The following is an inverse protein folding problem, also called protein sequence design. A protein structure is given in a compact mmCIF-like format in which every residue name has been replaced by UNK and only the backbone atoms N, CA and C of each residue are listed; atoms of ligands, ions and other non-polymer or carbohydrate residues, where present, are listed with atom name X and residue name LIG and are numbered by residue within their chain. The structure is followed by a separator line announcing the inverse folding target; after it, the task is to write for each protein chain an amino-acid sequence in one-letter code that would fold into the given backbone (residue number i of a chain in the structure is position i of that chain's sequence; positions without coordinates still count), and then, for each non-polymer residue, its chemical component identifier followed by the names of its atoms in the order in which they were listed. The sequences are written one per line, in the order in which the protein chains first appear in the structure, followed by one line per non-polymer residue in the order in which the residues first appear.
data_IF_680066077488
#
_entry.id   IF_680066077488
#
_cell.length_a   1.000
_cell.length_b   1.000
_cell.length_c   1.000
_cell.angle_alpha   90.00
_cell.angle_beta   90.00
_cell.angle_gamma   90.00
#
_symmetry.space_group_name_H-M   'P 1'
#
loop_
_entity.id
_entity.type
_entity.pdbx_description
1 polymer ?
#
# COMPACT_ATOMS: atom_id res chain seq x y z
N UNK A 1 -6.88 28.69 -53.34
CA UNK A 1 -6.30 28.93 -52.45
C UNK A 1 -6.88 28.72 -50.97
N UNK A 2 -7.99 29.05 -50.19
CA UNK A 2 -9.46 28.66 -49.14
C UNK A 2 -9.24 27.50 -49.13
N UNK A 3 -9.60 26.55 -49.42
CA UNK A 3 -9.63 24.76 -48.79
C UNK A 3 -8.29 24.50 -48.69
N UNK A 4 -7.19 24.81 -49.10
CA UNK A 4 -5.26 24.59 -48.49
C UNK A 4 -5.30 25.03 -47.21
N UNK A 5 -5.76 26.29 -47.33
CA UNK A 5 -5.39 26.74 -45.84
C UNK A 5 -6.62 26.43 -44.60
N UNK A 6 -7.63 25.84 -45.03
CA UNK A 6 -8.88 25.64 -44.08
C UNK A 6 -8.17 23.92 -43.67
N UNK A 7 -7.79 23.28 -45.18
CA UNK A 7 -7.25 21.77 -44.56
C UNK A 7 -6.16 21.61 -43.72
N UNK A 8 -4.84 22.63 -43.65
CA UNK A 8 -4.04 22.86 -43.15
C UNK A 8 -4.27 23.34 -41.29
N UNK A 9 -5.19 23.94 -41.22
CA UNK A 9 -5.86 24.68 -40.27
C UNK A 9 -6.99 23.82 -39.68
N UNK A 10 -7.55 22.34 -39.82
CA UNK A 10 -8.10 21.30 -39.05
C UNK A 10 -6.79 20.32 -39.21
N UNK A 11 -5.72 19.87 -39.64
CA UNK A 11 -4.48 19.17 -39.93
C UNK A 11 -4.35 19.79 -38.42
N UNK A 12 -3.72 20.88 -38.38
CA UNK A 12 -3.03 21.85 -36.77
C UNK A 12 -4.14 21.17 -35.71
N UNK A 13 -5.11 21.52 -35.73
CA UNK A 13 -5.87 21.63 -34.65
C UNK A 13 -6.20 19.93 -34.38
N UNK A 14 -6.41 19.08 -35.17
CA UNK A 14 -6.25 17.75 -34.83
C UNK A 14 -4.92 17.22 -33.82
N UNK A 15 -4.32 17.61 -34.67
CA UNK A 15 -2.71 17.42 -33.85
C UNK A 15 -2.89 17.95 -32.71
N UNK A 16 -2.98 19.02 -32.77
CA UNK A 16 -3.20 19.61 -30.70
C UNK A 16 -3.81 18.77 -29.84
N UNK A 17 -5.29 18.75 -30.73
CA UNK A 17 -6.34 17.52 -29.75
C UNK A 17 -5.28 16.17 -29.72
N UNK A 18 -4.54 15.68 -30.45
CA UNK A 18 -3.98 14.35 -29.90
C UNK A 18 -2.66 14.81 -28.94
N UNK A 19 -2.35 15.30 -29.08
CA UNK A 19 -1.01 15.72 -28.34
C UNK A 19 -1.76 15.98 -26.66
N UNK A 20 -2.54 16.91 -26.81
CA UNK A 20 -3.58 17.28 -25.36
C UNK A 20 -4.16 16.09 -24.82
N UNK A 21 -4.88 15.13 -25.57
CA UNK A 21 -5.22 13.89 -25.03
C UNK A 21 -3.95 12.83 -24.65
N UNK A 22 -2.98 12.68 -25.19
CA UNK A 22 -2.16 11.92 -25.01
C UNK A 22 -1.42 12.12 -22.92
N UNK A 23 -1.45 13.51 -23.16
CA UNK A 23 -1.02 14.13 -21.79
C UNK A 23 -1.85 14.24 -21.02
N UNK A 24 -3.45 14.17 -20.79
CA UNK A 24 -4.75 14.17 -20.22
C UNK A 24 -4.69 12.13 -19.93
N UNK A 25 -4.36 11.60 -21.09
CA UNK A 25 -4.04 9.89 -20.48
C UNK A 25 -2.81 9.50 -19.67
N UNK A 26 -1.83 10.32 -20.47
CA UNK A 26 -0.77 9.94 -19.10
C UNK A 26 -0.65 10.60 -17.81
N UNK A 27 -1.13 12.09 -17.65
CA UNK A 27 -1.19 11.93 -15.84
C UNK A 27 -2.94 10.94 -15.21
N UNK A 28 -3.63 10.75 -16.36
CA UNK A 28 -4.52 9.83 -14.98
C UNK A 28 -4.46 8.75 -14.93
N UNK A 29 -3.38 8.33 -15.66
CA UNK A 29 -2.48 7.04 -15.54
C UNK A 29 -1.46 7.11 -14.32
N UNK A 30 -0.93 7.87 -14.26
CA UNK A 30 -0.19 8.18 -13.45
C UNK A 30 -0.84 8.82 -12.20
N UNK A 31 -1.89 9.36 -12.11
CA UNK A 31 -2.88 9.72 -10.96
C UNK A 31 -3.27 8.20 -10.34
N UNK A 32 -3.56 7.04 -11.35
CA UNK A 32 -4.14 6.34 -11.07
C UNK A 32 -3.20 5.34 -9.99
N UNK A 33 -2.14 5.35 -10.21
CA UNK A 33 -0.89 4.97 -9.78
C UNK A 33 -0.28 5.90 -8.84
N UNK A 34 -1.24 6.51 -8.21
CA UNK A 34 -0.50 7.80 -7.00
C UNK A 34 0.64 7.98 -7.45
N UNK A 35 1.14 8.79 -8.54
CA UNK A 35 2.26 9.41 -9.37
C UNK A 35 1.95 10.57 -9.38
N UNK A 36 3.08 11.28 -9.04
CA UNK A 36 2.55 12.87 -9.80
C UNK A 36 2.52 13.07 -11.02
N UNK A 37 1.48 14.41 -11.46
CA UNK A 37 1.52 14.33 -12.79
C UNK A 37 2.79 15.02 -13.57
N UNK A 38 3.17 14.80 -14.93
CA UNK A 38 3.99 15.44 -15.06
C UNK A 38 3.32 16.71 -16.23
N UNK A 39 2.44 16.48 -16.65
CA UNK A 39 1.91 17.89 -17.67
C UNK A 39 1.41 18.96 -16.27
N UNK A 40 1.70 19.75 -15.23
CA UNK A 40 1.37 20.97 -14.98
C UNK A 40 2.10 22.01 -15.48
N UNK A 41 1.05 23.02 -15.42
CA UNK A 41 1.32 24.53 -15.32
C UNK A 41 1.84 25.16 -13.88
N UNK A 42 0.56 24.50 -12.75
CA UNK A 42 1.19 24.84 -11.74
C UNK A 42 0.64 24.03 -10.63
N UNK A 43 1.48 24.21 -9.37
CA UNK A 43 0.92 23.01 -8.53
C UNK A 43 0.85 24.55 -7.60
N UNK A 44 0.08 24.32 -6.34
CA UNK A 44 -0.41 24.94 -4.73
C UNK A 44 -0.31 23.75 -3.99
N UNK A 45 0.54 23.44 -3.33
CA UNK A 45 0.84 22.27 -2.57
C UNK A 45 1.44 22.65 -1.12
N UNK A 46 0.57 22.30 -0.36
CA UNK A 46 1.43 22.50 1.14
C UNK A 46 2.89 21.48 1.17
N UNK A 47 3.54 21.78 2.48
CA UNK A 47 4.67 21.29 2.51
C UNK A 47 4.38 19.48 2.67
N UNK A 48 3.32 19.19 3.26
CA UNK A 48 2.75 18.08 3.24
C UNK A 48 2.21 17.34 2.12
N UNK A 49 2.32 18.33 1.03
CA UNK A 49 2.19 17.59 -0.26
C UNK A 49 0.24 17.27 -0.64
N UNK A 50 -0.33 18.14 0.17
CA UNK A 50 -1.60 18.16 -0.04
C UNK A 50 -2.25 19.20 -0.98
N UNK A 51 -2.90 19.37 -1.61
CA UNK A 51 -3.25 20.44 -2.71
C UNK A 51 -3.71 20.36 -4.35
N UNK A 52 -3.47 20.74 -5.13
CA UNK A 52 -3.66 21.04 -7.10
C UNK A 52 -2.58 21.00 -7.70
N UNK A 53 -2.73 19.64 -8.48
CA UNK A 53 -1.82 19.96 -9.59
C UNK A 53 -2.88 21.06 -10.71
N UNK A 54 -2.50 22.28 -11.53
CA UNK A 54 -3.28 22.47 -12.39
C UNK A 54 -2.63 22.32 -13.57
N UNK A 55 -3.50 21.55 -14.49
CA UNK A 55 -2.58 21.49 -16.03
C UNK A 55 -3.69 22.03 -17.17
N UNK A 56 -3.76 22.06 -18.55
CA UNK A 56 -4.64 22.65 -19.21
C UNK A 56 -5.45 22.05 -19.96
N UNK A 57 -6.65 22.63 -18.86
CA UNK A 57 -8.31 21.46 -19.05
C UNK A 57 -8.79 20.74 -18.48
N UNK A 58 -7.17 19.99 -17.42
CA UNK A 58 -7.77 19.27 -16.34
C UNK A 58 -6.96 19.98 -15.15
N UNK A 59 -7.74 19.31 -13.95
CA UNK A 59 -6.86 19.27 -12.50
C UNK A 59 -6.95 18.12 -11.60
N UNK A 60 -5.46 17.97 -11.27
CA UNK A 60 -5.44 16.89 -9.99
C UNK A 60 -5.46 17.27 -8.29
N UNK A 61 -6.12 16.53 -7.87
CA UNK A 61 -6.41 17.10 -6.44
C UNK A 61 -5.58 16.14 -5.75
N UNK A 62 -4.35 16.38 -4.61
CA UNK A 62 -3.77 15.46 -3.72
C UNK A 62 -4.21 15.85 -2.78
N UNK A 63 -4.37 14.51 -2.27
CA UNK A 63 -4.63 14.43 -0.42
C UNK A 63 -3.56 13.50 0.09
N UNK A 64 -2.69 14.25 1.07
CA UNK A 64 -1.37 13.40 1.98
C UNK A 64 -2.07 13.45 2.97
N UNK A 65 -1.60 12.29 3.99
CA UNK A 65 -1.38 12.21 4.99
C UNK A 65 0.09 12.31 6.15
N UNK A 66 0.24 12.92 6.68
CA UNK A 66 1.20 12.87 7.95
C UNK A 66 1.31 11.36 8.35
N UNK A 67 2.00 10.75 8.14
CA UNK A 67 2.46 9.33 8.53
C UNK A 67 3.55 9.57 9.57
N UNK A 68 4.15 9.23 10.61
CA UNK A 68 5.20 8.90 11.84
C UNK A 68 6.65 10.29 11.49
N UNK A 69 5.90 11.46 11.46
CA UNK A 69 6.50 12.39 11.77
C UNK A 69 7.24 12.92 10.38
N UNK A 70 7.34 11.95 9.62
CA UNK A 70 8.02 12.89 7.94
C UNK A 70 7.85 12.11 6.43
N UNK A 71 7.14 10.88 6.97
CA UNK A 71 6.45 10.34 5.55
C UNK A 71 5.28 10.42 5.16
N UNK A 72 5.06 10.88 3.69
CA UNK A 72 3.77 11.25 3.23
C UNK A 72 3.25 10.13 2.24
N UNK A 73 2.12 9.68 2.93
CA UNK A 73 1.68 8.59 1.78
C UNK A 73 0.29 9.16 1.23
N UNK A 74 0.39 9.13 -0.28
CA UNK A 74 -0.45 9.86 -1.27
C UNK A 74 -1.25 8.70 -1.07
N UNK A 75 -2.73 9.11 -0.56
CA UNK A 75 -3.72 8.08 -0.23
C UNK A 75 -5.19 8.45 -1.33
N UNK A 76 -5.24 9.74 -1.12
CA UNK A 76 -6.71 10.22 -2.09
C UNK A 76 -6.08 11.14 -3.17
N UNK A 77 -6.40 10.68 -4.52
CA UNK A 77 -6.12 11.67 -5.82
C UNK A 77 -7.22 11.70 -6.83
N UNK A 78 -7.58 12.73 -6.32
CA UNK A 78 -8.79 12.90 -7.65
C UNK A 78 -8.27 13.22 -8.67
N UNK A 79 -8.68 13.25 -10.08
CA UNK A 79 -9.24 13.54 -11.61
C UNK A 79 -10.08 14.36 -11.77
N UNK A 80 -10.10 16.04 -12.24
CA UNK A 80 -11.12 16.55 -12.29
C UNK A 80 -11.14 17.05 -14.04
N UNK A 81 -11.93 16.80 -14.85
CA UNK A 81 -11.56 16.83 -16.90
C UNK A 81 -12.50 18.24 -16.47
N UNK A 82 -12.63 19.41 -16.72
CA UNK A 82 -13.39 20.81 -17.04
C UNK A 82 -13.76 20.97 -16.16
N UNK A 83 -13.44 20.60 -14.71
CA UNK A 83 -14.30 20.66 -13.55
C UNK A 83 -15.54 19.85 -13.04
N UNK A 84 -15.14 18.23 -14.13
CA UNK A 84 -16.46 17.54 -13.61
C UNK A 84 -15.34 16.31 -12.81
N UNK A 85 -15.05 16.29 -11.75
CA UNK A 85 -14.30 15.16 -10.95
C UNK A 85 -14.47 13.90 -10.76
N UNK A 86 -13.87 13.06 -11.58
CA UNK A 86 -13.32 11.45 -10.94
C UNK A 86 -12.64 11.48 -9.77
N UNK A 87 -13.14 11.15 -8.58
CA UNK A 87 -12.51 10.71 -7.75
C UNK A 87 -12.26 9.57 -7.88
N UNK A 88 -10.51 9.00 -7.79
CA UNK A 88 -10.35 8.29 -8.44
C UNK A 88 -10.14 7.07 -6.61
N UNK A 89 -11.25 5.89 -6.84
CA UNK A 89 -11.54 5.51 -5.40
C UNK A 89 -10.08 5.00 -5.04
N UNK A 90 -9.83 5.21 -3.61
CA UNK A 90 -9.23 4.76 -2.85
C UNK A 90 -9.03 3.17 -2.68
N UNK A 91 -8.02 2.60 -3.09
CA UNK A 91 -7.82 1.31 -3.69
C UNK A 91 -6.75 0.46 -2.46
N UNK A 92 -7.65 -0.39 -1.88
CA UNK A 92 -6.91 -1.08 -0.75
C UNK A 92 -5.47 -1.10 -0.79
N UNK A 93 -4.40 -1.03 -1.68
CA UNK A 93 -3.22 -0.48 -1.83
C UNK A 93 -2.63 0.78 -1.27
N UNK A 94 -3.80 1.63 -1.07
CA UNK A 94 -3.32 2.87 -0.67
C UNK A 94 -3.40 2.51 1.13
N UNK A 95 -4.50 1.45 1.62
CA UNK A 95 -4.92 1.84 3.02
C UNK A 95 -3.50 0.63 3.32
N UNK A 96 -3.07 -0.15 3.24
CA UNK A 96 -1.79 -1.11 3.15
C UNK A 96 -0.21 -0.22 3.59
N UNK A 97 0.00 0.75 2.40
CA UNK A 97 0.71 1.51 2.90
C UNK A 97 0.90 2.71 3.63
N UNK A 98 -0.23 2.70 3.93
CA UNK A 98 -0.29 3.61 4.86
C UNK A 98 -0.77 2.51 6.75
N UNK A 99 -0.80 1.68 6.26
CA UNK A 99 -1.03 0.22 8.07
C UNK A 99 0.68 -0.14 7.34
N UNK A 100 2.05 -0.30 6.42
CA UNK A 100 3.07 -0.69 6.54
C UNK A 100 3.78 0.76 7.43
N UNK A 101 3.50 1.80 7.26
CA UNK A 101 3.86 2.64 8.16
C UNK A 101 3.63 2.68 9.60
N UNK A 102 2.75 2.09 10.11
CA UNK A 102 1.90 1.98 11.10
C UNK A 102 3.11 0.94 11.84
N UNK A 103 3.72 0.21 11.37
CA UNK A 103 4.39 -0.96 11.99
C UNK A 103 5.48 -0.41 12.62
N UNK A 104 5.82 -0.64 13.65
CA UNK A 104 6.52 -0.52 15.20
C UNK A 104 6.04 1.17 15.41
N UNK A 105 4.62 1.27 15.38
CA UNK A 105 4.40 2.85 16.23
C UNK A 105 3.97 2.10 17.32
N UNK A 106 3.38 3.16 18.34
CA UNK A 106 3.31 2.47 19.80
C UNK A 106 1.48 2.95 19.60
N UNK A 107 0.71 2.13 20.38
CA UNK A 107 -0.68 2.47 20.40
C UNK A 107 -1.06 3.92 20.83
N UNK A 108 -1.09 4.52 21.47
CA UNK A 108 -1.14 5.79 21.33
C UNK A 108 -1.24 6.72 20.05
N UNK A 109 -0.22 6.64 19.30
CA UNK A 109 -0.07 7.18 17.66
C UNK A 109 -1.25 6.57 17.00
N UNK A 110 -1.48 5.21 17.00
CA UNK A 110 -2.57 4.64 16.39
C UNK A 110 -3.89 4.62 16.73
N UNK A 111 -4.08 5.10 18.11
CA UNK A 111 -5.64 5.51 18.62
C UNK A 111 -6.19 6.22 17.60
N UNK A 112 -5.97 7.35 17.60
CA UNK A 112 -6.73 7.82 16.45
C UNK A 112 -7.24 7.41 15.01
N UNK A 113 -6.63 6.53 14.23
CA UNK A 113 -6.90 5.55 13.26
C UNK A 113 -7.27 4.94 13.68
N UNK A 114 -6.97 4.12 14.89
CA UNK A 114 -8.26 3.35 15.12
C UNK A 114 -10.06 3.88 14.98
N UNK A 115 -9.99 4.91 16.48
CA UNK A 115 -10.82 5.70 16.03
C UNK A 115 -11.85 5.93 14.87
N UNK A 116 -10.93 6.58 13.89
CA UNK A 116 -11.46 6.80 12.55
C UNK A 116 -11.67 5.88 11.71
N UNK A 117 -11.65 4.74 11.69
CA UNK A 117 -11.96 3.11 11.05
C UNK A 117 -12.77 2.88 12.01
N UNK A 118 -13.58 3.25 13.21
CA UNK A 118 -14.68 2.67 13.80
C UNK A 118 -14.52 0.92 14.43
N UNK A 119 -12.83 1.22 14.27
CA UNK A 119 -12.76 -0.20 15.07
C UNK A 119 -13.14 -0.49 16.68
N UNK A 120 -13.86 -1.65 16.83
CA UNK A 120 -14.61 -2.14 17.94
C UNK A 120 -13.34 -2.01 18.96
N UNK A 121 -13.77 -2.46 20.27
CA UNK A 121 -12.84 -3.08 21.09
C UNK A 121 -12.21 -4.30 21.09
N UNK A 122 -10.76 -4.19 21.21
CA UNK A 122 -10.08 -5.25 20.77
C UNK A 122 -10.22 -6.84 21.48
N UNK A 123 -9.89 -7.36 20.67
CA UNK A 123 -9.56 -9.10 21.08
C UNK A 123 -8.49 -9.21 21.64
N UNK A 124 -8.42 -10.10 23.00
CA UNK A 124 -7.09 -9.57 23.92
C UNK A 124 -6.25 -11.04 24.28
N UNK A 125 -5.35 -11.05 23.96
CA UNK A 125 -4.74 -12.58 24.55
C UNK A 125 -3.55 -12.22 24.91
N UNK A 126 -3.39 -12.64 26.39
CA UNK A 126 -2.07 -12.05 26.91
C UNK A 126 -1.71 -10.48 26.45
N UNK A 127 -0.51 -10.52 26.13
CA UNK A 127 0.21 -9.07 25.62
C UNK A 127 -0.21 -8.33 24.20
N UNK A 128 -1.28 -9.34 23.53
CA UNK A 128 -2.10 -9.27 22.22
C UNK A 128 -3.29 -8.84 21.89
N UNK A 129 -2.87 -7.42 21.35
CA UNK A 129 -4.70 -6.79 20.87
C UNK A 129 -4.43 -6.85 19.85
N UNK A 130 -5.80 -7.74 19.24
CA UNK A 130 -6.04 -7.69 17.57
C UNK A 130 -7.01 -6.47 17.26
N UNK A 131 -7.05 -5.50 16.57
CA UNK A 131 -8.12 -4.63 16.26
C UNK A 131 -8.78 -4.93 14.94
N UNK A 132 -10.17 -5.30 15.29
CA UNK A 132 -10.52 -5.63 13.65
C UNK A 132 -11.55 -5.04 13.02
N UNK A 133 -11.28 -4.77 11.98
CA UNK A 133 -12.04 -4.41 10.94
C UNK A 133 -13.13 -4.58 9.28
N UNK A 134 -14.07 -4.47 9.72
CA UNK A 134 -14.92 -5.21 8.24
C UNK A 134 -14.37 -4.48 7.02
N UNK A 135 -14.09 -4.88 6.33
CA UNK A 135 -14.03 -3.86 4.89
C UNK A 135 -13.93 -4.54 3.76
N UNK A 136 -15.51 -4.38 3.39
CA UNK A 136 -16.07 -4.65 2.08
C UNK A 136 -15.22 -4.13 0.92
N UNK A 137 -14.36 -4.17 0.60
CA UNK A 137 -13.70 -3.31 -0.61
C UNK A 137 -12.46 -4.36 -1.06
N UNK A 138 -12.24 -4.68 -2.43
CA UNK A 138 -11.61 -5.52 -3.59
C UNK A 138 -11.33 -6.88 -2.84
N UNK A 139 -12.33 -7.53 -2.75
CA UNK A 139 -12.69 -8.79 -2.41
C UNK A 139 -11.62 -9.15 -0.65
N UNK A 140 -11.34 -7.81 -0.09
CA UNK A 140 -10.85 -8.26 1.25
C UNK A 140 -12.70 -8.23 2.21
N UNK A 141 -12.52 -9.13 3.28
CA UNK A 141 -13.81 -8.87 4.08
C UNK A 141 -13.17 -8.27 5.49
N UNK A 142 -12.14 -8.68 6.48
CA UNK A 142 -11.17 -8.75 7.20
C UNK A 142 -10.29 -7.72 7.44
N UNK A 143 -9.78 -6.95 8.01
CA UNK A 143 -8.40 -6.62 7.96
C UNK A 143 -8.44 -6.52 9.56
N UNK A 144 -6.97 -7.36 10.51
CA UNK A 144 -6.63 -7.19 11.45
C UNK A 144 -5.48 -6.52 11.79
N UNK A 145 -5.19 -5.66 12.88
CA UNK A 145 -3.95 -5.12 13.27
C UNK A 145 -3.49 -5.76 14.36
N UNK A 146 -2.48 -5.95 14.70
CA UNK A 146 -1.96 -6.58 15.89
C UNK A 146 -1.24 -5.67 16.33
N UNK A 147 -1.41 -5.87 17.52
CA UNK A 147 -0.23 -4.92 18.83
C UNK A 147 0.38 -6.01 19.74
N UNK A 148 1.67 -6.06 20.04
CA UNK A 148 2.14 -6.53 21.29
C UNK A 148 2.87 -5.34 22.03
N UNK A 149 2.31 -5.56 23.66
CA UNK A 149 2.68 -4.89 24.26
C UNK A 149 2.42 -3.12 23.95
N UNK A 150 1.45 -2.94 23.24
CA UNK A 150 1.28 -1.53 22.63
C UNK A 150 1.82 -1.11 21.62
N UNK A 151 2.57 -1.94 20.89
CA UNK A 151 2.97 -1.75 19.68
C UNK A 151 2.74 -2.61 18.51
N UNK A 152 2.30 -1.84 17.70
CA UNK A 152 1.90 -2.41 16.09
C UNK A 152 2.69 -3.39 15.32
N UNK A 153 2.42 -4.90 15.46
CA UNK A 153 3.59 -5.88 15.00
C UNK A 153 3.11 -6.28 14.23
N UNK A 154 1.81 -5.98 13.35
CA UNK A 154 1.57 -6.91 11.92
C UNK A 154 -0.10 -6.36 11.91
N UNK A 155 -0.05 -6.60 10.50
CA UNK A 155 -1.54 -6.57 9.76
C UNK A 155 -1.83 -8.20 9.40
N UNK A 156 -2.99 -8.45 9.63
CA UNK A 156 -3.93 -9.63 8.71
C UNK A 156 -4.86 -8.99 7.35
N UNK A 157 -5.13 -9.98 6.54
CA UNK A 157 -6.19 -9.28 5.88
C UNK A 157 -6.47 -10.54 4.99
N UNK A 158 -7.96 -10.75 5.53
CA UNK A 158 -8.67 -12.24 5.18
C UNK A 158 -9.48 -11.81 3.81
N UNK A 159 -9.52 -12.66 2.70
CA UNK A 159 -9.84 -12.30 1.45
C UNK A 159 -10.72 -13.79 1.47
N UNK A 160 -11.93 -13.67 0.68
CA UNK A 160 -13.00 -14.83 0.23
C UNK A 160 -13.13 -14.51 -1.29
N UNK A 161 -11.98 -14.34 -1.59
CA UNK A 161 -11.33 -14.60 -3.32
C UNK A 161 -9.94 -14.75 -3.32
N UNK A 162 -9.96 -15.71 -4.04
CA UNK A 162 -8.23 -16.51 -3.92
C UNK A 162 -7.62 -15.45 -4.80
N UNK A 163 -8.15 -15.05 -6.10
CA UNK A 163 -7.52 -14.43 -7.13
C UNK A 163 -7.45 -12.69 -6.68
N UNK A 164 -7.86 -12.20 -5.99
CA UNK A 164 -8.26 -10.87 -5.40
C UNK A 164 -7.01 -10.75 -3.92
N UNK A 165 -6.77 -12.13 -3.31
CA UNK A 165 -6.05 -12.50 -2.30
C UNK A 165 -4.70 -12.29 -3.03
N UNK A 166 -4.46 -13.15 -4.31
CA UNK A 166 -3.01 -13.28 -5.30
C UNK A 166 -2.56 -11.85 -5.72
N UNK A 167 -3.67 -10.79 -6.02
CA UNK A 167 -3.44 -9.40 -6.96
C UNK A 167 -2.67 -8.58 -5.41
N UNK A 168 -3.33 -8.53 -4.44
CA UNK A 168 -3.03 -7.86 -3.54
C UNK A 168 -1.83 -8.55 -2.53
N UNK A 169 -1.35 -9.55 -2.48
CA UNK A 169 -0.35 -10.86 -2.23
C UNK A 169 1.01 -9.83 -3.35
N UNK A 170 0.53 -9.70 -4.09
CA UNK A 170 1.46 -9.47 -5.28
C UNK A 170 2.21 -8.28 -5.29
N UNK A 171 1.42 -7.02 -5.09
CA UNK A 171 1.36 -5.45 -5.47
C UNK A 171 2.24 -5.27 -3.91
N UNK A 172 1.69 -5.90 -2.62
CA UNK A 172 2.08 -5.47 -1.09
C UNK A 172 3.71 -6.20 -1.34
N UNK A 173 3.76 -7.38 -2.08
CA UNK A 173 5.59 -8.08 -2.13
C UNK A 173 6.32 -7.02 -2.63
N UNK A 174 5.88 -6.04 -3.67
CA UNK A 174 6.59 -5.46 -4.71
C UNK A 174 6.82 -4.34 -3.84
N UNK A 175 6.08 -3.55 -2.82
CA UNK A 175 6.09 -2.50 -2.17
C UNK A 175 6.95 -2.76 -0.96
N UNK A 176 7.22 -3.94 -0.45
CA UNK A 176 8.02 -4.63 0.34
C UNK A 176 9.08 -4.14 0.16
N UNK A 177 9.50 -5.14 -1.17
CA UNK A 177 10.58 -4.73 -2.09
C UNK A 177 11.14 -3.52 -2.09
N UNK A 178 10.47 -2.46 -2.87
CA UNK A 178 11.04 -0.82 -2.95
C UNK A 178 10.49 -0.44 -1.39
N UNK A 179 10.62 -0.81 -0.20
CA UNK A 179 10.72 0.05 1.01
C UNK A 179 11.48 -0.75 1.97
N UNK A 180 12.01 -2.13 1.61
CA UNK A 180 13.29 -2.37 2.76
C UNK A 180 13.99 -2.75 2.02
N UNK A 181 14.10 -3.32 0.63
CA UNK A 181 15.37 -3.50 -0.27
C UNK A 181 15.65 -4.81 -0.22
N UNK A 182 16.65 -5.66 0.03
CA UNK A 182 17.20 -6.73 -0.24
C UNK A 182 16.37 -7.80 0.72
N UNK A 183 15.61 -9.05 0.30
CA UNK A 183 15.50 -10.00 0.71
C UNK A 183 16.44 -10.33 2.05
N UNK A 184 15.79 -10.79 2.70
CA UNK A 184 16.24 -11.79 4.25
C UNK A 184 16.35 -13.10 3.47
N UNK A 185 17.80 -13.31 3.50
CA UNK A 185 18.15 -15.31 3.96
C UNK A 185 18.23 -15.35 5.24
N UNK A 186 17.86 -16.59 5.30
CA UNK A 186 17.93 -16.93 6.88
C UNK A 186 19.14 -17.95 6.88
N UNK A 187 20.14 -17.90 7.80
CA UNK A 187 21.13 -18.80 7.62
C UNK A 187 20.64 -20.16 8.93
N UNK A 188 20.22 -21.03 8.42
CA UNK A 188 19.69 -21.69 9.02
C UNK A 188 18.17 -22.51 8.90
N UNK A 189 17.43 -22.25 8.24
CA UNK A 189 16.28 -22.70 7.49
C UNK A 189 16.59 -23.16 6.40
N UNK A 190 16.85 -24.58 5.84
CA UNK A 190 16.70 -24.85 4.68
C UNK A 190 15.35 -24.72 4.19
N UNK A 191 14.46 -23.51 3.94
CA UNK A 191 13.82 -23.21 3.29
C UNK A 191 13.87 -23.85 1.81
N UNK A 192 13.48 -24.65 1.62
CA UNK A 192 13.33 -25.19 -0.40
C UNK A 192 12.65 -24.38 -0.72
N UNK A 193 13.19 -23.61 -1.95
CA UNK A 193 12.75 -22.08 -2.77
C UNK A 193 11.28 -22.21 -3.05
N UNK A 194 10.46 -23.80 -2.96
CA UNK A 194 9.49 -24.17 -3.50
C UNK A 194 8.53 -23.20 -2.40
N UNK A 195 8.40 -22.93 -1.24
CA UNK A 195 8.14 -22.12 -0.35
C UNK A 195 7.88 -20.46 -0.97
N UNK A 196 8.38 -19.57 -1.45
CA UNK A 196 8.68 -18.46 -2.04
C UNK A 196 7.37 -18.00 -2.55
N UNK A 197 7.20 -17.06 -2.60
CA UNK A 197 5.64 -16.72 -3.29
C UNK A 197 6.28 -16.10 -4.53
N UNK A 198 7.50 -15.65 -4.80
CA UNK A 198 8.62 -15.43 -5.91
C UNK A 198 8.02 -16.49 -7.17
N UNK A 199 7.82 -17.85 -6.75
CA UNK A 199 7.71 -18.44 -7.62
C UNK A 199 6.75 -18.93 -7.78
N UNK A 200 5.20 -18.67 -7.76
CA UNK A 200 3.97 -18.56 -8.02
C UNK A 200 3.76 -17.58 -9.10
N UNK A 201 3.37 -17.84 -10.18
CA UNK A 201 3.47 -16.54 -11.51
C UNK A 201 1.76 -16.95 -11.61
N UNK A 202 1.11 -17.10 -11.02
CA UNK A 202 -0.33 -16.94 -11.35
C UNK A 202 -1.19 -17.80 -9.80
N UNK A 203 -2.59 -17.50 -9.97
CA UNK A 203 -3.28 -18.24 -8.83
C UNK A 203 -3.61 -19.63 -9.01
N UNK A 204 -3.32 -20.19 -10.25
CA UNK A 204 -3.81 -21.31 -10.70
C UNK A 204 -2.28 -22.14 -9.52
N UNK A 205 -1.30 -21.49 -9.57
CA UNK A 205 -0.63 -22.29 -8.82
C UNK A 205 -0.33 -22.41 -7.16
N UNK A 206 -1.33 -21.66 -6.92
CA UNK A 206 -1.63 -21.58 -5.08
C UNK A 206 -2.18 -22.65 -4.64
N UNK A 207 -1.88 -23.63 -4.25
CA UNK A 207 -2.07 -24.63 -2.84
C UNK A 207 -3.38 -24.47 -2.08
N UNK A 208 -3.75 -25.29 -1.93
CA UNK A 208 -4.90 -25.42 -1.30
C UNK A 208 -3.91 -25.59 0.38
N UNK A 209 -4.56 -25.07 1.83
CA UNK A 209 -3.40 -25.66 3.14
C UNK A 209 -2.16 -25.23 3.13
N UNK A 210 -1.79 -24.23 2.18
CA UNK A 210 -0.24 -23.76 2.42
C UNK A 210 -0.05 -22.53 2.21
N UNK A 211 1.38 -22.41 3.31
CA UNK A 211 1.46 -20.55 3.11
C UNK A 211 3.17 -20.54 1.97
N UNK A 212 2.54 -19.59 1.72
CA UNK A 212 3.82 -18.80 0.83
C UNK A 212 4.36 -17.97 1.54
N UNK A 213 5.38 -17.40 1.63
CA UNK A 213 6.40 -16.45 2.55
C UNK A 213 7.43 -16.09 1.90
N UNK A 214 8.04 -14.91 2.27
CA UNK A 214 8.81 -14.01 2.39
C UNK A 214 9.49 -13.28 3.14
N UNK A 215 10.88 -12.75 3.69
CA UNK A 215 11.11 -11.61 4.67
C UNK A 215 11.95 -11.07 4.04
N UNK A 216 12.26 -9.31 4.43
CA UNK A 216 13.05 -8.28 4.09
C UNK A 216 13.69 -8.26 5.74
N UNK A 217 14.59 -7.45 5.72
CA UNK A 217 15.31 -7.02 6.65
C UNK A 217 14.63 -5.91 7.06
N UNK A 218 14.19 -5.08 7.90
CA UNK A 218 13.85 -4.41 8.49
C UNK A 218 14.61 -3.10 8.90
N UNK A 219 14.73 -1.95 8.28
CA UNK A 219 15.71 -0.91 8.78
C UNK A 219 14.69 0.12 9.88
N UNK A 220 15.33 0.37 11.41
CA UNK A 220 14.58 1.17 11.82
C UNK A 220 15.28 2.83 11.95
N UNK A 221 14.14 3.67 12.48
CA UNK A 221 15.13 5.02 12.93
C UNK A 221 15.13 4.53 14.87
N UNK A 222 15.81 5.36 15.11
CA UNK A 222 15.85 5.16 16.52
C UNK A 222 14.67 5.03 17.32
N UNK A 223 13.45 5.89 16.96
CA UNK A 223 11.90 5.91 17.73
C UNK A 223 12.04 4.38 17.71
N UNK A 224 11.77 3.70 16.29
CA UNK A 224 11.25 2.57 16.10
C UNK A 224 11.78 1.58 16.96
N UNK A 225 13.24 1.23 16.56
CA UNK A 225 13.63 0.78 18.00
C UNK A 225 13.49 0.68 19.21
N UNK A 226 13.39 1.40 19.73
CA UNK A 226 12.69 1.84 21.12
C UNK A 226 11.31 0.86 21.13
N UNK A 227 10.50 1.31 20.41
CA UNK A 227 9.24 0.54 20.40
C UNK A 227 9.16 -0.84 20.00
N UNK A 228 10.25 -1.80 19.42
CA UNK A 228 10.32 -3.04 18.79
C UNK A 228 11.15 -3.49 20.46
N UNK A 229 11.90 -3.08 21.28
CA UNK A 229 12.49 -3.30 22.47
C UNK A 229 10.83 -3.16 23.55
N UNK A 230 10.44 -2.44 23.40
CA UNK A 230 9.53 -2.83 24.15
C UNK A 230 8.06 -4.09 23.47
N UNK A 231 7.83 -4.07 22.32
CA UNK A 231 7.10 -4.88 21.79
C UNK A 231 8.12 -6.33 22.51
N UNK A 232 9.35 -6.55 22.28
CA UNK A 232 9.46 -7.82 22.50
C UNK A 232 9.89 -7.85 23.69
N UNK A 233 9.72 -7.44 24.77
CA UNK A 233 9.65 -7.33 26.80
C UNK A 233 11.05 -7.89 26.86
N UNK A 234 12.14 -7.02 26.19
CA UNK A 234 13.08 -7.17 26.59
C UNK A 234 14.20 -8.84 26.01
N UNK A 235 13.70 -9.38 25.42
CA UNK A 235 14.33 -10.10 24.60
C UNK A 235 14.93 -9.77 23.81
N UNK A 236 16.77 -10.82 23.95
CA UNK A 236 17.48 -10.69 22.66
C UNK A 236 17.08 -11.27 21.11
N UNK A 237 17.43 -10.03 20.71
CA UNK A 237 17.78 -10.41 19.44
C UNK A 237 18.48 -9.76 18.30
N UNK A 238 19.04 -10.53 17.42
CA UNK A 238 20.22 -10.26 16.32
C UNK A 238 19.92 -9.22 15.11
N UNK A 239 18.65 -9.61 14.96
CA UNK A 239 17.70 -8.60 14.22
C UNK A 239 16.50 -9.11 14.06
N UNK A 240 15.73 -7.77 13.01
CA UNK A 240 14.38 -8.43 12.81
C UNK A 240 14.34 -7.95 11.74
N UNK A 241 13.35 -9.12 11.25
CA UNK A 241 12.71 -9.06 9.54
C UNK A 241 10.89 -8.27 9.55
N UNK A 242 11.05 -8.61 8.57
CA UNK A 242 9.23 -8.04 7.82
C UNK A 242 9.45 -9.14 7.31
N UNK A 243 8.33 -9.96 7.91
CA UNK A 243 7.78 -11.42 7.30
C UNK A 243 6.37 -10.75 6.64
N UNK A 244 6.36 -11.38 5.69
CA UNK A 244 5.34 -11.63 4.50
C UNK A 244 4.64 -12.81 4.53
N UNK A 245 3.40 -12.83 4.14
CA UNK A 245 2.89 -14.64 4.25
C UNK A 245 1.74 -14.39 3.09
N UNK A 246 0.91 -15.45 2.43
CA UNK A 246 -0.31 -15.49 2.25
C UNK A 246 -0.64 -17.28 2.08
N UNK A 247 -1.09 -17.09 3.10
CA UNK A 247 -1.83 -18.50 3.58
C UNK A 247 -3.31 -18.68 2.61
N UNK A 248 -3.09 -19.61 2.13
CA UNK A 248 -4.01 -20.18 0.89
C UNK A 248 -4.59 -21.62 2.11
N UNK A 249 -6.33 -21.01 2.68
CA UNK A 249 -7.27 -22.02 3.55
C UNK A 249 -7.67 -22.76 2.41
N UNK A 250 -8.33 -22.60 1.57
CA UNK A 250 -9.13 -23.36 0.53
C UNK A 250 -8.75 -22.96 -1.02
N UNK A 251 -9.77 -23.49 -2.01
CA UNK A 251 -10.17 -23.03 -3.06
C UNK A 251 -10.66 -21.66 -3.24
N UNK A 252 -11.31 -20.28 -2.08
CA UNK A 252 -11.78 -19.31 -2.47
C UNK A 252 -11.18 -18.27 -1.00
N UNK A 253 -10.44 -19.07 -0.03
CA UNK A 253 -9.95 -18.28 1.55
C UNK A 253 -8.97 -18.34 1.16
N UNK A 254 -8.55 -17.10 1.32
CA UNK A 254 -6.91 -16.60 2.06
C UNK A 254 -6.33 -15.80 2.79
N UNK A 255 -5.66 -16.06 3.73
CA UNK A 255 -5.06 -14.67 4.78
C UNK A 255 -3.72 -13.81 3.91
N UNK A 256 -3.78 -12.45 3.78
CA UNK A 256 -2.52 -12.11 3.49
C UNK A 256 -1.70 -11.19 4.78
N UNK A 257 -0.65 -11.33 4.91
CA UNK A 257 -0.21 -10.94 6.40
C UNK A 257 1.54 -10.28 6.02
N UNK A 258 1.47 -9.51 7.00
CA UNK A 258 2.97 -8.39 6.73
C UNK A 258 3.26 -8.20 8.11
N UNK A 259 4.03 -8.49 8.96
CA UNK A 259 4.24 -8.70 10.26
C UNK A 259 5.84 -8.36 10.62
N UNK A 260 6.27 -7.47 12.02
CA UNK A 260 8.05 -8.22 12.80
C UNK A 260 7.96 -9.69 12.76
N UNK A 261 9.36 -9.98 12.95
CA UNK A 261 9.58 -11.18 12.88
C UNK A 261 11.03 -11.11 13.43
N UNK A 262 11.59 -11.15 15.12
CA UNK A 262 12.82 -11.00 15.87
C UNK A 262 13.14 -12.54 15.39
N UNK A 263 14.50 -12.11 15.09
CA UNK A 263 15.24 -13.50 15.18
C UNK A 263 16.67 -13.41 16.06
N UNK A 264 16.74 -14.88 16.84
CA UNK A 264 17.85 -14.66 18.02
C UNK A 264 19.25 -14.52 17.27
#
# INVERSE_FOLDING_TARGET
MKKKVIRNIIITIVGLCLIWSAMVITDYVRCKSFKEPIFTIGTNRDQNGNGYYKCIGYEIRSVAREFNGNKFVKYDMQFSLFGRGRGIKKTIYDNYRHNLGLLGSDKETVLNYLEALKCVTPDVSGNQETYTEYVKENGIEVMNMILYNDVVAGFEYEYYDLQAAYDFATHLRKDLELTFGEKSTYPGMVQTNKDYFDNVKNVSELKSQYTYYEDWKAAFDYQKKENIDKMLDGKDYSRIDIHFGLSVIDANNATVSVRYVALP
#
